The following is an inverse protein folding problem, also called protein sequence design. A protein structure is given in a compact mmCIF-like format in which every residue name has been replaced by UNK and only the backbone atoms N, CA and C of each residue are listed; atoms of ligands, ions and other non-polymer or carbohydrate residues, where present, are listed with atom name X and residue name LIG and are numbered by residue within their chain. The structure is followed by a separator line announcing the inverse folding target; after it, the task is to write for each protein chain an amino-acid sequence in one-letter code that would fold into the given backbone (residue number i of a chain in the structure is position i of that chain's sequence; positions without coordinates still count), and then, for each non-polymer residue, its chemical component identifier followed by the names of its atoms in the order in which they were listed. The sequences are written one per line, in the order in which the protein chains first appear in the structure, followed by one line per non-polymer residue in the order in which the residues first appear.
data_IF_423375244493
#
_entry.id   IF_423375244493
#
_cell.length_a   1.000
_cell.length_b   1.000
_cell.length_c   1.000
_cell.angle_alpha   90.00
_cell.angle_beta   90.00
_cell.angle_gamma   90.00
#
_symmetry.space_group_name_H-M   'P 1'
#
loop_
_entity.id
_entity.type
_entity.pdbx_description
1 polymer ?
#
# COMPACT_ATOMS: atom_id res chain seq x y z
N UNK A 1 -11.01 21.21 -3.09
CA UNK A 1 -10.12 20.85 -3.44
C UNK A 1 -10.25 20.58 -3.42
N UNK A 2 -10.65 20.51 -3.68
CA UNK A 2 -10.43 20.17 -3.00
C UNK A 2 -10.26 20.08 -2.75
N UNK A 3 -10.24 19.37 -2.73
CA UNK A 3 -10.28 19.00 -2.96
C UNK A 3 -10.19 19.04 -2.76
N UNK A 4 -10.86 19.04 -2.98
CA UNK A 4 -10.38 18.51 -3.42
C UNK A 4 -11.11 18.26 -3.41
N UNK A 5 -10.57 18.33 -2.91
CA UNK A 5 -10.70 17.95 -3.94
C UNK A 5 -10.86 17.67 -4.10
N UNK A 6 -10.66 17.97 -4.19
CA UNK A 6 -10.57 17.83 -4.99
C UNK A 6 -10.79 16.64 -5.39
N UNK A 7 -11.06 16.36 -5.23
CA UNK A 7 -10.48 15.94 -5.82
C UNK A 7 -12.01 14.83 -5.71
N UNK A 8 -12.39 15.31 -6.01
CA UNK A 8 -13.19 14.57 -6.50
C UNK A 8 -13.83 14.05 -6.72
N UNK A 9 -14.20 14.24 -6.57
CA UNK A 9 -14.88 13.73 -6.58
C UNK A 9 -14.81 12.85 -7.85
N UNK A 10 -15.10 13.00 -8.66
CA UNK A 10 -15.14 12.00 -9.82
C UNK A 10 -14.26 11.46 -9.71
N UNK A 11 -13.27 12.16 -9.38
CA UNK A 11 -12.31 10.96 -9.03
C UNK A 11 -12.22 9.56 -8.20
N UNK A 12 -13.39 9.74 -7.54
CA UNK A 12 -14.22 8.70 -6.72
C UNK A 12 -13.75 7.61 -7.20
N UNK A 13 -14.73 7.42 -8.51
CA UNK A 13 -14.61 6.68 -9.22
C UNK A 13 -13.63 5.86 -9.61
N UNK A 14 -12.29 6.04 -9.77
CA UNK A 14 -11.69 5.23 -10.13
C UNK A 14 -10.97 4.42 -8.74
N UNK A 15 -11.48 4.26 -7.30
CA UNK A 15 -10.79 3.94 -6.23
C UNK A 15 -9.81 3.95 -6.31
N UNK A 16 -8.83 4.20 -4.99
CA UNK A 16 -7.49 3.50 -5.18
C UNK A 16 -6.58 4.26 -5.57
N UNK A 17 -7.30 5.71 -6.39
CA UNK A 17 -6.05 6.30 -6.59
C UNK A 17 -5.37 6.88 -5.60
N UNK A 18 -3.80 7.10 -5.83
CA UNK A 18 -3.01 7.58 -4.67
C UNK A 18 -2.17 8.13 -5.37
N UNK A 19 -1.05 9.04 -4.46
CA UNK A 19 0.23 9.59 -4.80
C UNK A 19 1.08 8.57 -4.13
N UNK A 20 1.82 8.17 -4.72
CA UNK A 20 3.01 6.94 -4.60
C UNK A 20 4.22 7.74 -4.48
N UNK A 21 4.61 7.51 -3.87
CA UNK A 21 6.99 7.66 -4.01
C UNK A 21 7.36 6.86 -3.17
N UNK A 22 8.67 6.56 -3.83
CA UNK A 22 9.42 5.08 -3.51
C UNK A 22 10.70 5.76 -3.02
N UNK A 23 11.42 5.15 -2.27
CA UNK A 23 12.55 5.16 -1.34
C UNK A 23 13.43 5.86 -2.48
N UNK A 24 13.60 6.07 -4.20
CA UNK A 24 14.03 6.63 -4.62
C UNK A 24 14.17 8.29 -5.00
N UNK A 25 12.53 8.13 -4.82
CA UNK A 25 12.23 9.93 -4.50
C UNK A 25 12.58 10.21 -2.98
N UNK A 26 12.55 9.63 -2.60
CA UNK A 26 12.71 10.05 -0.53
C UNK A 26 14.16 10.52 -1.22
N UNK A 27 15.37 9.88 -1.53
CA UNK A 27 16.41 9.48 -1.69
C UNK A 27 16.93 11.32 -2.07
N UNK A 28 16.32 11.88 -3.27
CA UNK A 28 16.38 12.46 -3.94
C UNK A 28 15.54 13.94 -3.38
N UNK A 29 15.21 13.73 -2.64
CA UNK A 29 14.00 14.90 -2.15
C UNK A 29 13.29 15.19 -2.90
N UNK A 30 12.43 14.16 -3.63
CA UNK A 30 10.95 14.96 -4.63
C UNK A 30 10.10 15.89 -3.80
N UNK A 31 9.90 16.89 -3.54
CA UNK A 31 8.76 17.34 -3.24
C UNK A 31 7.56 16.81 -2.51
N UNK A 32 7.17 15.83 -3.67
CA UNK A 32 6.13 14.94 -3.17
C UNK A 32 6.34 14.16 -1.94
N UNK A 33 7.87 13.09 -2.16
CA UNK A 33 8.12 12.44 -1.32
C UNK A 33 8.19 13.68 -0.16
N UNK A 34 8.50 14.72 0.23
CA UNK A 34 8.81 15.65 1.20
C UNK A 34 7.54 15.69 2.06
N UNK A 35 6.54 16.12 1.20
CA UNK A 35 5.26 16.22 1.48
C UNK A 35 4.39 14.83 2.30
N UNK A 36 4.64 13.64 1.79
CA UNK A 36 4.18 13.02 2.53
C UNK A 36 5.06 12.22 3.86
N UNK A 37 5.89 12.25 3.63
CA UNK A 37 6.68 12.15 5.18
C UNK A 37 6.84 13.15 6.06
N UNK A 38 6.50 14.34 5.68
CA UNK A 38 6.26 15.37 6.65
C UNK A 38 4.66 14.64 6.81
N UNK A 39 3.58 15.02 6.13
CA UNK A 39 2.66 14.50 6.93
C UNK A 39 2.16 13.29 7.55
N UNK A 40 3.27 12.38 7.63
CA UNK A 40 3.09 10.91 8.41
C UNK A 40 3.80 11.52 9.68
N UNK A 41 5.09 12.09 9.58
CA UNK A 41 5.52 12.78 10.99
C UNK A 41 4.25 13.06 11.46
N UNK A 42 3.75 14.33 11.38
CA UNK A 42 2.64 15.03 11.86
C UNK A 42 1.77 14.39 12.56
N UNK A 43 1.05 12.86 11.64
CA UNK A 43 0.34 12.55 12.32
C UNK A 43 1.15 11.44 13.26
N UNK A 44 1.88 11.08 13.74
CA UNK A 44 2.60 10.58 15.05
C UNK A 44 2.91 9.16 14.02
N UNK A 45 3.07 8.82 12.84
CA UNK A 45 3.97 7.62 12.22
C UNK A 45 5.09 7.55 12.67
N UNK A 46 5.24 6.15 13.06
CA UNK A 46 6.75 5.55 13.30
C UNK A 46 6.98 4.94 11.99
N UNK A 47 8.03 5.58 11.12
CA UNK A 47 8.53 4.44 10.37
C UNK A 47 10.22 4.95 9.93
N UNK A 48 10.82 4.04 9.28
CA UNK A 48 11.93 4.20 9.37
C UNK A 48 12.34 3.87 8.01
N UNK A 49 13.14 6.10 7.74
CA UNK A 49 13.00 6.66 6.20
C UNK A 49 13.75 5.78 5.50
N UNK A 50 15.10 5.12 5.91
CA UNK A 50 16.02 4.29 5.27
C UNK A 50 15.24 3.15 4.49
N UNK A 51 14.30 2.37 5.35
CA UNK A 51 13.63 1.28 5.28
C UNK A 51 12.21 1.11 4.14
N UNK A 52 11.61 2.50 4.19
CA UNK A 52 10.48 2.84 3.13
C UNK A 52 11.42 1.65 1.60
N UNK A 53 9.92 1.49 1.30
CA UNK A 53 10.08 0.61 -0.19
C UNK A 53 9.21 1.84 -0.91
N UNK A 54 7.85 1.99 -0.34
CA UNK A 54 6.94 3.34 -0.85
C UNK A 54 6.11 3.63 0.44
N UNK A 55 5.96 4.82 0.12
CA UNK A 55 4.92 5.53 0.78
C UNK A 55 3.95 5.86 -0.05
N UNK A 56 2.45 6.13 0.36
CA UNK A 56 1.64 6.17 -0.41
C UNK A 56 0.67 7.16 0.25
N UNK A 57 -0.29 8.40 -0.29
CA UNK A 57 -1.47 9.10 0.60
C UNK A 57 -1.98 8.48 -0.73
N UNK A 58 -3.19 8.42 0.33
CA UNK A 58 -4.61 7.36 -0.60
C UNK A 58 -5.68 8.50 -0.28
N UNK A 59 -6.50 8.27 -1.64
CA UNK A 59 -7.24 9.59 -2.14
C UNK A 59 -8.32 10.19 -1.08
N UNK A 60 -8.48 9.31 0.18
CA UNK A 60 -8.94 9.71 1.57
C UNK A 60 -8.22 10.85 2.29
N UNK A 61 -6.38 10.94 2.28
CA UNK A 61 -6.10 11.12 2.87
C UNK A 61 -5.02 10.44 3.44
N UNK A 62 -5.44 9.27 4.31
CA UNK A 62 -4.80 8.59 4.88
C UNK A 62 -3.40 7.88 3.68
N UNK A 63 -2.87 7.69 4.83
CA UNK A 63 -1.34 7.15 4.25
C UNK A 63 -1.02 5.85 4.70
N UNK A 64 -0.81 4.90 3.63
CA UNK A 64 -0.11 3.25 3.81
C UNK A 64 1.81 3.57 3.42
N UNK A 65 2.29 2.40 3.71
CA UNK A 65 3.80 2.45 3.73
C UNK A 65 3.85 1.05 3.80
N UNK A 66 5.11 0.91 2.70
CA UNK A 66 5.49 -0.58 2.83
C UNK A 66 6.92 0.04 3.07
N UNK A 67 8.12 -0.87 4.32
CA UNK A 67 8.87 -1.07 4.41
C UNK A 67 10.26 -2.57 4.34
N UNK A 68 11.30 -2.38 3.79
CA UNK A 68 11.86 -3.94 3.63
C UNK A 68 11.22 -4.74 5.08
N UNK A 69 11.64 -4.54 5.75
CA UNK A 69 10.71 -5.42 6.83
C UNK A 69 11.20 -6.54 7.33
N UNK A 70 10.97 -7.43 7.83
CA UNK A 70 11.53 -8.70 8.52
C UNK A 70 10.77 -10.02 8.01
N UNK A 71 11.13 -11.59 8.74
CA UNK A 71 10.33 -12.12 8.32
C UNK A 71 8.96 -11.97 9.17
N UNK A 72 8.71 -11.26 9.65
CA UNK A 72 7.13 -11.51 10.45
C UNK A 72 6.01 -10.42 9.36
N UNK A 73 6.66 -9.34 9.22
CA UNK A 73 5.95 -8.44 8.48
C UNK A 73 6.90 -7.10 7.50
N UNK A 74 6.08 -7.26 6.79
CA UNK A 74 6.81 -5.83 5.48
C UNK A 74 6.87 -7.03 4.07
N UNK A 75 8.30 -6.01 3.04
CA UNK A 75 8.23 -6.75 1.85
C UNK A 75 9.00 -8.57 2.29
N UNK A 76 9.82 -7.71 2.90
CA UNK A 76 10.46 -9.48 3.56
C UNK A 76 9.76 -10.59 3.64
N UNK A 77 8.54 -10.35 5.02
CA UNK A 77 7.51 -11.27 4.95
C UNK A 77 6.87 -11.93 3.69
N UNK A 78 6.15 -10.58 2.66
CA UNK A 78 5.68 -11.20 1.76
C UNK A 78 6.29 -11.67 0.67
N UNK A 79 7.38 -11.42 0.58
CA UNK A 79 8.59 -12.48 -0.35
C UNK A 79 8.62 -14.17 -0.17
N UNK A 80 8.98 -13.55 1.47
CA UNK A 80 9.10 -15.46 2.25
C UNK A 80 7.84 -16.22 1.73
N UNK A 81 6.61 -15.48 1.96
CA UNK A 81 5.58 -16.48 2.31
C UNK A 81 4.41 -16.65 1.19
N UNK A 82 4.61 -15.46 0.19
CA UNK A 82 4.14 -14.98 -1.01
C UNK A 82 4.33 -14.88 -2.44
N UNK A 83 5.96 -15.39 -2.77
CA UNK A 83 7.10 -14.75 -3.65
C UNK A 83 5.73 -16.25 -4.70
N UNK A 84 5.64 -17.51 -4.63
CA UNK A 84 4.75 -18.46 -5.33
C UNK A 84 3.94 -17.79 -5.66
N UNK A 85 2.99 -17.35 -4.88
CA UNK A 85 1.96 -16.41 -5.06
C UNK A 85 1.73 -15.25 -6.13
N UNK A 86 2.69 -14.43 -6.23
CA UNK A 86 2.30 -13.59 -7.16
C UNK A 86 3.33 -14.29 -8.21
N UNK A 87 3.97 -15.20 -8.55
CA UNK A 87 4.49 -15.85 -9.70
C UNK A 87 3.31 -16.67 -10.63
N UNK A 88 2.59 -16.98 -9.97
CA UNK A 88 1.46 -18.08 -10.39
C UNK A 88 0.37 -16.97 -10.69
N UNK A 89 0.03 -16.02 -10.04
CA UNK A 89 -0.95 -15.10 -10.11
C UNK A 89 -0.74 -13.65 -11.57
N UNK A 90 0.56 -13.48 -11.63
CA UNK A 90 0.94 -12.47 -11.93
C UNK A 90 2.32 -12.41 -13.04
N UNK A 91 3.22 -13.62 -12.70
CA UNK A 91 4.41 -13.70 -13.13
C UNK A 91 5.40 -13.08 -12.93
N UNK A 92 4.99 -12.63 -11.61
CA UNK A 92 6.05 -11.76 -10.73
C UNK A 92 7.07 -12.49 -9.96
N UNK A 93 8.37 -11.67 -10.40
CA UNK A 93 9.46 -12.83 -9.60
C UNK A 93 9.75 -12.03 -8.18
N UNK A 94 10.69 -12.91 -7.26
CA UNK A 94 10.26 -11.81 -5.84
C UNK A 94 11.01 -10.88 -6.06
N UNK A 95 11.94 -10.07 -6.63
CA UNK A 95 12.81 -9.13 -6.92
C UNK A 95 12.02 -7.96 -7.69
N UNK A 96 10.58 -8.55 -8.02
CA UNK A 96 9.64 -7.27 -8.55
C UNK A 96 8.58 -6.98 -7.83
N UNK A 97 8.25 -7.85 -6.77
CA UNK A 97 6.90 -8.03 -5.91
C UNK A 97 7.26 -6.41 -4.94
N UNK A 98 8.07 -5.38 -4.53
CA UNK A 98 7.87 -4.29 -4.14
C UNK A 98 7.71 -3.24 -5.24
N UNK A 99 8.06 -3.63 -6.91
CA UNK A 99 7.69 -2.53 -7.42
C UNK A 99 6.18 -2.71 -7.97
N UNK A 100 5.82 -4.22 -7.59
CA UNK A 100 4.52 -4.28 -8.10
C UNK A 100 3.86 -3.72 -7.74
N UNK A 101 4.02 -3.97 -5.75
CA UNK A 101 3.06 -3.67 -5.26
C UNK A 101 2.85 -1.88 -5.05
N UNK A 102 3.82 -1.55 -5.45
CA UNK A 102 3.88 0.42 -5.49
C UNK A 102 2.53 0.55 -6.64
N UNK A 103 3.14 -0.27 -7.93
CA UNK A 103 2.48 0.37 -8.76
C UNK A 103 0.44 -0.60 -8.43
N UNK A 104 0.80 -1.60 -8.01
CA UNK A 104 -1.00 -2.10 -7.61
C UNK A 104 -1.24 -0.72 -6.57
N UNK A 105 -0.73 -0.11 -5.72
CA UNK A 105 -1.61 1.05 -4.83
C UNK A 105 -1.66 2.34 -5.58
N UNK A 106 -0.57 2.51 -6.58
CA UNK A 106 -0.88 3.97 -7.42
C UNK A 106 -1.73 3.59 -8.41
N UNK A 107 -1.53 2.68 -9.27
CA UNK A 107 -2.74 2.69 -10.32
C UNK A 107 -4.45 1.42 -10.35
N UNK A 108 -3.56 0.73 -9.41
CA UNK A 108 -4.58 -0.21 -9.26
C UNK A 108 -6.40 0.13 -8.68
N UNK A 109 -7.17 -0.34 -9.15
CA UNK A 109 -8.61 -0.13 -8.91
C UNK A 109 -8.70 -0.83 -7.31
N UNK A 110 -9.42 0.12 -6.38
CA UNK A 110 -9.54 -0.17 -5.10
C UNK A 110 -11.00 -0.84 -5.02
N UNK A 111 -11.47 -2.07 -4.98
CA UNK A 111 -12.21 -3.03 -4.90
C UNK A 111 -13.28 -2.62 -3.66
N UNK A 112 -12.40 -3.23 -2.49
CA UNK A 112 -13.33 -2.85 -1.36
C UNK A 112 -12.08 -3.04 -0.44
N UNK A 113 -12.48 -3.18 1.30
CA UNK A 113 -11.59 -2.70 1.75
C UNK A 113 -12.66 -3.28 3.20
N UNK A 114 -11.52 -4.60 3.67
CA UNK A 114 -12.25 -5.25 4.70
C UNK A 114 -11.79 -4.98 6.75
N UNK A 115 -12.33 -4.91 7.26
CA UNK A 115 -11.77 -4.31 8.36
C UNK A 115 -11.30 -5.61 9.23
N UNK A 116 -10.36 -5.71 9.98
CA UNK A 116 -9.61 -6.76 10.51
C UNK A 116 -9.19 -6.40 11.82
N UNK A 117 -9.37 -7.22 13.11
CA UNK A 117 -8.97 -7.14 13.95
C UNK A 117 -7.58 -8.58 14.38
N UNK A 118 -6.75 -8.38 14.75
CA UNK A 118 -5.87 -9.95 15.08
C UNK A 118 -5.07 -8.77 16.20
N UNK A 119 -4.57 -9.66 17.41
CA UNK A 119 -4.26 -9.51 18.39
C UNK A 119 -3.89 -8.17 19.20
N UNK A 120 -5.39 -7.84 18.65
CA UNK A 120 -5.72 -5.99 19.66
C UNK A 120 -5.60 -4.98 18.62
N UNK A 121 -5.20 -5.18 17.58
CA UNK A 121 -4.37 -4.91 16.29
C UNK A 121 -5.67 -4.41 15.33
N UNK A 122 -6.42 -3.20 15.43
CA UNK A 122 -6.94 -3.25 14.21
C UNK A 122 -6.35 -2.57 12.82
N UNK A 123 -7.32 -3.18 11.93
CA UNK A 123 -6.63 -3.03 10.43
C UNK A 123 -7.28 -2.92 9.13
N UNK A 124 -7.16 -2.52 7.93
CA UNK A 124 -7.94 -2.95 7.05
C UNK A 124 -7.10 -4.10 5.75
N UNK A 125 -7.81 -4.77 5.38
CA UNK A 125 -7.76 -5.46 4.15
C UNK A 125 -8.20 -5.13 2.84
N UNK A 126 -7.33 -4.11 1.94
CA UNK A 126 -7.52 -3.83 0.40
C UNK A 126 -7.40 -4.57 -0.50
N UNK A 127 -8.23 -4.81 -1.08
CA UNK A 127 -8.66 -5.08 -2.46
C UNK A 127 -8.26 -4.44 -3.82
N UNK A 128 -7.41 -4.75 -4.59
CA UNK A 128 -7.28 -4.07 -5.39
C UNK A 128 -7.29 -4.89 -6.95
N UNK A 129 -8.23 -4.27 -7.54
CA UNK A 129 -7.94 -5.36 -9.02
C UNK A 129 -6.73 -4.38 -10.17
N UNK A 130 -5.55 -5.21 -10.30
CA UNK A 130 -4.65 -5.01 -11.56
C UNK A 130 -4.16 -6.24 -12.33
N UNK A 131 -3.91 -5.70 -13.74
CA UNK A 131 -2.91 -6.53 -14.27
C UNK A 131 -3.88 -7.69 -14.73
N UNK A 132 -5.43 -7.61 -14.40
CA UNK A 132 -6.26 -9.00 -14.68
C UNK A 132 -6.70 -9.94 -13.45
N UNK A 133 -5.76 -9.35 -12.33
CA UNK A 133 -6.72 -10.29 -11.19
C UNK A 133 -6.37 -9.23 -10.05
N UNK A 134 -6.30 -10.16 -8.82
CA UNK A 134 -6.79 -9.13 -7.67
C UNK A 134 -5.49 -9.20 -6.71
N UNK A 135 -5.45 -8.02 -5.76
CA UNK A 135 -3.99 -7.80 -4.64
C UNK A 135 -4.84 -7.35 -3.31
N UNK A 136 -4.39 -8.38 -2.66
CA UNK A 136 -5.07 -7.92 -1.18
C UNK A 136 -3.48 -7.28 -0.30
N UNK A 137 -3.80 -6.23 0.07
CA UNK A 137 -3.04 -5.29 0.61
C UNK A 137 -3.80 -5.11 2.39
N UNK A 138 -2.81 -5.49 3.04
CA UNK A 138 -3.03 -5.66 4.75
C UNK A 138 -2.54 -4.26 5.39
N UNK A 139 -2.86 -3.73 6.05
CA UNK A 139 -2.35 -2.08 6.45
C UNK A 139 -2.83 -1.64 7.66
N UNK A 140 -2.04 -1.93 8.85
CA UNK A 140 -2.36 -1.27 10.53
C UNK A 140 -3.47 -0.25 10.02
N UNK A 141 -4.11 -0.15 11.23
CA UNK A 141 -4.94 1.22 11.26
C UNK A 141 -4.31 2.60 11.85
N UNK A 142 -3.84 1.92 12.58
CA UNK A 142 -3.23 3.10 13.41
C UNK A 142 -1.87 3.98 12.68
N UNK A 143 -1.21 3.39 11.58
CA UNK A 143 -0.04 4.32 11.23
C UNK A 143 -0.08 3.48 9.44
N UNK A 144 -0.59 2.96 9.20
CA UNK A 144 -0.35 2.49 7.61
C UNK A 144 0.25 1.67 7.36
N UNK A 145 1.25 1.01 8.40
CA UNK A 145 2.26 0.08 7.95
C UNK A 145 1.38 -0.94 7.33
N UNK A 146 1.91 -1.17 6.35
CA UNK A 146 1.55 -2.68 5.61
C UNK A 146 2.22 -3.86 5.68
N UNK A 147 1.65 -4.59 6.14
CA UNK A 147 2.06 -5.85 7.12
C UNK A 147 2.06 -6.97 6.20
N UNK A 148 1.76 -7.28 4.92
CA UNK A 148 1.12 -8.34 4.37
C UNK A 148 0.64 -7.83 3.45
N UNK A 149 1.31 -8.85 1.93
CA UNK A 149 0.37 -8.76 0.62
C UNK A 149 0.16 -10.17 -0.04
N UNK A 150 -1.23 -10.55 -0.94
CA UNK A 150 -1.00 -11.45 -1.74
C UNK A 150 -1.73 -11.29 -2.65
N UNK A 151 -2.07 -12.60 -3.63
CA UNK A 151 -3.63 -11.87 -4.77
C UNK A 151 -4.12 -12.75 -3.81
N UNK A 152 -5.38 -12.34 -4.03
CA UNK A 152 -6.59 -12.64 -3.50
C UNK A 152 -7.59 -12.36 -3.83
N UNK A 153 -9.06 -13.08 -4.27
CA UNK A 153 -10.50 -12.46 -4.61
C UNK A 153 -11.23 -11.79 -3.37
N UNK A 154 -11.81 -11.07 -3.51
CA UNK A 154 -12.70 -10.25 -2.73
C UNK A 154 -13.94 -11.17 -2.10
N UNK A 155 -14.18 -12.64 -2.72
CA UNK A 155 -14.95 -13.24 -2.02
C UNK A 155 -14.72 -13.94 -0.64
N UNK A 156 -13.20 -14.36 -0.91
CA UNK A 156 -12.50 -14.92 -0.10
C UNK A 156 -12.35 -14.02 1.56
N UNK A 157 -12.92 -12.84 1.53
CA UNK A 157 -12.66 -11.87 2.87
C UNK A 157 -14.42 -11.41 3.12
N UNK A 158 -15.36 -12.13 2.24
CA UNK A 158 -16.71 -11.12 2.93
C UNK A 158 -16.98 -12.25 4.78
#
# INVERSE_FOLDING_TARGET
MGSGSKFDSALSTQGGRANVVTNMDIGCGEPLAKDILSEMEEEGTKFTKEKIVFAARLENGNHIFLETGNSKNGLRHIIDGHADDFDRAFGVKPNQIGPFLRDTVAKGKLVTSFRYDTNGREGYRSVYYWKGNYVVVYAISANGYITTAMPGHPADYE
#
